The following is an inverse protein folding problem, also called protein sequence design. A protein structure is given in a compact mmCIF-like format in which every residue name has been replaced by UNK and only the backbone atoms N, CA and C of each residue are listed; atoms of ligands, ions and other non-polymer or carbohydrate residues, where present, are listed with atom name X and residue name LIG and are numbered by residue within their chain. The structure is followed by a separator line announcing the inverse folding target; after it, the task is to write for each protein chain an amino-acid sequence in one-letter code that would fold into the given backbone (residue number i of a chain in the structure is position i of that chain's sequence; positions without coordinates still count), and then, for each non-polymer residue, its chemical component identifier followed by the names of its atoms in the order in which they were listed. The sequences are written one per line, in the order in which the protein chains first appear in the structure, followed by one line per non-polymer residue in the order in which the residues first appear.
data_IF_744438298096
#
_entry.id   IF_744438298096
#
_cell.length_a   1.000
_cell.length_b   1.000
_cell.length_c   1.000
_cell.angle_alpha   90.00
_cell.angle_beta   90.00
_cell.angle_gamma   90.00
#
_symmetry.space_group_name_H-M   'P 1'
#
loop_
_entity.id
_entity.type
_entity.pdbx_description
1 polymer ?
#
# COMPACT_ATOMS: atom_id res chain seq x y z
N UNK A 1 13.55 -4.11 -15.74
CA UNK A 1 12.64 -4.82 -14.23
C UNK A 1 12.30 -4.40 -13.24
N UNK A 2 11.15 -4.54 -12.91
CA UNK A 2 10.76 -4.00 -12.09
C UNK A 2 10.85 -4.49 -10.74
N UNK A 3 11.14 -3.46 -9.52
CA UNK A 3 11.56 -3.36 -8.29
C UNK A 3 10.39 -3.06 -7.41
N UNK A 4 10.05 -4.13 -6.50
CA UNK A 4 9.45 -3.61 -5.81
C UNK A 4 9.83 -3.16 -4.36
N UNK A 5 9.59 -1.87 -3.80
CA UNK A 5 9.96 -1.66 -2.27
C UNK A 5 8.89 -1.96 -1.47
N UNK A 6 9.42 -2.47 -0.30
CA UNK A 6 8.51 -2.59 0.77
C UNK A 6 7.56 -1.35 1.29
N UNK A 7 6.37 -1.99 2.13
CA UNK A 7 5.65 -0.31 2.25
C UNK A 7 5.20 -1.22 3.78
N UNK A 8 5.39 -0.15 4.82
CA UNK A 8 5.15 -0.13 6.02
C UNK A 8 3.57 -0.02 6.01
N UNK A 9 2.65 -1.25 6.82
CA UNK A 9 1.73 -1.01 7.01
C UNK A 9 0.95 -2.22 8.16
N UNK A 10 0.06 -1.60 8.30
CA UNK A 10 -0.69 -1.97 9.60
C UNK A 10 -2.25 -1.87 9.87
N UNK A 11 -2.66 -2.97 10.35
CA UNK A 11 -4.33 -3.29 10.68
C UNK A 11 -4.52 -1.49 11.56
N UNK A 12 -5.40 -1.14 11.16
CA UNK A 12 -6.07 -0.09 12.38
C UNK A 12 -6.81 -1.21 13.79
N UNK A 13 -6.49 -0.80 14.89
CA UNK A 13 -6.55 -1.48 15.94
C UNK A 13 -6.36 -2.47 16.39
N UNK A 14 -4.89 -3.23 15.78
CA UNK A 14 -3.89 -4.02 15.81
C UNK A 14 -2.41 -3.45 15.17
N UNK A 15 -2.06 -2.47 16.28
CA UNK A 15 -0.56 -2.17 16.47
C UNK A 15 0.65 -2.84 16.09
N UNK A 16 0.54 -3.84 16.90
CA UNK A 16 1.52 -4.98 16.02
C UNK A 16 1.01 -5.92 15.08
N UNK A 17 0.41 -5.54 14.40
CA UNK A 17 -0.21 -6.54 13.54
C UNK A 17 0.11 -5.57 12.19
N UNK A 18 1.10 -6.18 11.16
CA UNK A 18 1.64 -6.12 9.83
C UNK A 18 0.93 -6.67 8.86
N UNK A 19 1.07 -6.42 7.95
CA UNK A 19 0.97 -6.46 6.18
C UNK A 19 1.86 -5.98 5.37
N UNK A 20 2.42 -7.09 4.94
CA UNK A 20 3.37 -7.50 4.06
C UNK A 20 2.63 -6.50 2.30
N UNK A 21 3.08 -5.23 1.85
CA UNK A 21 2.88 -4.68 0.64
C UNK A 21 4.50 -3.84 0.56
N UNK A 22 4.04 -4.15 -1.30
CA UNK A 22 5.31 -3.18 -1.50
C UNK A 22 4.64 -2.76 -2.93
N UNK A 23 5.28 -1.58 -3.44
CA UNK A 23 5.00 -0.84 -4.15
C UNK A 23 6.23 -0.79 -5.20
N UNK A 24 5.81 -1.01 -6.68
CA UNK A 24 6.87 -0.52 -8.24
C UNK A 24 6.41 1.09 -8.56
N UNK A 25 7.14 1.66 -8.59
CA UNK A 25 7.95 3.01 -9.59
C UNK A 25 7.01 2.00 -11.23
N UNK A 26 6.31 2.54 -11.51
CA UNK A 26 6.24 2.24 -12.70
C UNK A 26 5.01 3.58 -14.18
N UNK A 27 5.37 3.85 -14.89
CA UNK A 27 4.67 4.79 -16.08
C UNK A 27 3.11 4.65 -15.67
N UNK A 28 3.19 5.94 -15.00
CA UNK A 28 1.91 6.24 -15.02
C UNK A 28 1.26 6.51 -13.34
N UNK A 29 2.28 6.09 -12.91
CA UNK A 29 2.03 5.52 -11.34
C UNK A 29 2.64 4.45 -10.82
N UNK A 30 1.65 3.71 -10.00
CA UNK A 30 2.50 2.77 -9.29
C UNK A 30 1.64 1.37 -9.15
N UNK A 31 1.87 0.09 -9.16
CA UNK A 31 2.13 -1.03 -9.00
C UNK A 31 2.05 -0.92 -7.32
N UNK A 32 1.07 -1.75 -7.02
CA UNK A 32 0.95 -2.08 -5.04
C UNK A 32 0.75 -3.57 -5.17
N UNK A 33 0.96 -3.90 -4.78
CA UNK A 33 1.04 -5.36 -4.17
C UNK A 33 0.91 -5.96 -2.73
N UNK A 34 -0.20 -6.63 -2.50
CA UNK A 34 -0.62 -7.01 -1.14
C UNK A 34 -0.55 -8.62 -1.49
N UNK A 35 0.56 -8.88 -0.16
CA UNK A 35 0.37 -10.40 0.13
C UNK A 35 -0.41 -11.22 1.03
N UNK A 36 -1.51 -11.74 0.96
CA UNK A 36 -2.08 -12.26 2.47
C UNK A 36 -2.60 -13.76 2.59
N UNK A 37 -2.48 -14.42 3.62
CA UNK A 37 -2.24 -15.80 3.45
C UNK A 37 -0.58 -16.34 4.55
N UNK A 38 -0.29 -17.29 4.74
CA UNK A 38 0.13 -17.82 6.03
C UNK A 38 0.83 -19.04 5.10
N UNK A 39 -0.05 -19.90 4.66
CA UNK A 39 0.19 -21.09 3.84
C UNK A 39 0.23 -21.00 2.62
N UNK A 40 -0.88 -20.99 1.79
CA UNK A 40 -1.16 -20.81 0.20
C UNK A 40 -1.08 -18.94 0.28
N UNK A 41 -0.16 -18.26 0.23
CA UNK A 41 0.01 -17.17 -0.40
C UNK A 41 -0.25 -16.40 -1.71
N UNK A 42 -1.33 -15.65 -1.29
CA UNK A 42 -1.84 -14.88 -2.52
C UNK A 42 -1.25 -13.24 -2.20
N UNK A 43 -1.07 -12.94 -3.50
CA UNK A 43 -0.64 -11.84 -4.01
C UNK A 43 -2.02 -11.09 -4.88
N UNK A 44 -1.81 -9.66 -4.45
CA UNK A 44 -2.96 -9.32 -5.13
C UNK A 44 -2.10 -8.08 -5.67
N UNK A 45 -2.55 -7.39 -7.10
CA UNK A 45 -1.34 -6.17 -7.40
C UNK A 45 -2.78 -5.58 -8.21
N UNK A 46 -2.32 -4.23 -8.07
CA UNK A 46 -3.47 -3.28 -8.48
C UNK A 46 -2.77 -2.64 -8.90
N UNK A 47 -3.27 -1.04 -10.03
CA UNK A 47 -2.11 -0.09 -10.34
C UNK A 47 -2.85 0.95 -9.67
N UNK A 48 -2.29 2.01 -8.96
CA UNK A 48 -2.66 3.59 -8.47
C UNK A 48 -1.98 4.63 -9.41
N UNK A 49 -2.67 5.19 -10.53
CA UNK A 49 -2.32 6.09 -10.89
C UNK A 49 -1.65 7.29 -9.98
N UNK A 50 -1.09 8.00 -10.75
CA UNK A 50 0.11 8.75 -10.11
C UNK A 50 1.33 8.94 -10.69
N UNK A 51 0.80 9.96 -12.11
CA UNK A 51 1.72 10.04 -13.05
C UNK A 51 3.19 11.02 -12.30
N UNK A 52 3.12 11.61 -11.43
CA UNK A 52 4.29 12.38 -10.44
C UNK A 52 4.99 11.57 -9.77
N UNK A 53 4.28 10.60 -9.61
CA UNK A 53 5.22 9.41 -8.30
C UNK A 53 5.38 10.16 -7.08
N UNK A 54 4.41 10.94 -6.51
CA UNK A 54 4.40 12.16 -5.11
C UNK A 54 3.76 10.99 -4.31
N UNK A 55 2.81 9.95 -4.16
CA UNK A 55 2.64 9.27 -3.08
C UNK A 55 4.30 8.63 -2.35
N UNK A 56 4.21 8.78 -1.03
CA UNK A 56 5.21 8.61 -0.52
C UNK A 56 4.90 6.96 0.28
N UNK A 57 4.18 6.35 -0.47
CA UNK A 57 3.59 4.95 0.25
C UNK A 57 3.08 5.07 1.57
N UNK A 58 2.81 6.08 2.23
CA UNK A 58 1.88 6.20 3.59
C UNK A 58 0.48 6.50 2.90
N UNK A 59 -0.67 6.17 4.33
CA UNK A 59 -1.74 6.63 4.64
C UNK A 59 -1.81 8.03 3.79
N UNK A 60 -2.84 8.89 3.68
CA UNK A 60 -3.14 9.81 3.80
C UNK A 60 -3.76 10.31 5.05
N UNK A 61 -3.32 11.55 5.40
CA UNK A 61 -3.69 12.02 7.15
C UNK A 61 -5.13 12.02 7.12
N UNK A 62 -5.67 11.54 8.10
CA UNK A 62 -7.42 11.71 8.20
C UNK A 62 -7.59 12.86 8.57
N UNK A 63 -8.55 13.60 8.18
CA UNK A 63 -8.69 15.29 8.45
C UNK A 63 -10.07 14.97 9.96
N UNK A 64 -9.74 15.93 10.32
CA UNK A 64 -11.18 15.68 11.63
C UNK A 64 -12.64 15.61 11.12
N UNK A 65 -12.56 16.47 10.27
CA UNK A 65 -13.93 16.05 9.89
C UNK A 65 -14.43 15.33 9.14
N UNK A 66 -13.51 14.23 8.23
CA UNK A 66 -13.57 13.27 7.44
C UNK A 66 -14.11 11.85 8.59
N UNK A 67 -13.71 12.12 9.86
CA UNK A 67 -14.24 11.31 10.69
C UNK A 67 -15.48 11.03 11.56
N UNK A 68 -16.08 12.69 10.89
CA UNK A 68 -17.24 12.68 11.67
C UNK A 68 -18.65 12.27 10.48
N UNK A 69 -17.98 11.80 9.45
CA UNK A 69 -19.37 10.59 8.67
C UNK A 69 -19.53 9.01 9.39
#
# INVERSE_FOLDING_TARGET
MVTFHPIEARMEGKPTATMPMARAKVPGGWLVAVVSGTVNSHTAVCFVPDPEHRWDGSSLPEPATAQAK
#
